data_IF_135031803547
#
_entry.id   IF_135031803547
#
_cell.length_a   1.000
_cell.length_b   1.000
_cell.length_c   1.000
_cell.angle_alpha   90.00
_cell.angle_beta   90.00
_cell.angle_gamma   90.00
#
_symmetry.space_group_name_H-M   'P 1'
#
loop_
_entity.id
_entity.type
_entity.pdbx_description
1 polymer ?
#
# COMPACT_ATOMS: atom_id res chain seq x y z
N UNK A 1 -17.36 4.08 -12.54
CA UNK A 1 -18.61 3.66 -11.92
C UNK A 1 -18.82 4.89 -12.71
N UNK A 2 -19.64 6.28 -11.92
CA UNK A 2 -20.36 6.89 -12.31
C UNK A 2 -19.32 8.17 -13.55
N UNK A 3 -18.31 8.08 -13.30
CA UNK A 3 -17.28 8.88 -14.52
C UNK A 3 -17.72 7.98 -16.15
N UNK A 4 -17.79 6.70 -15.94
CA UNK A 4 -17.54 6.29 -17.36
C UNK A 4 -19.12 5.05 -17.64
N UNK A 5 -19.81 5.21 -16.29
CA UNK A 5 -20.92 4.63 -16.64
C UNK A 5 -20.33 2.59 -16.33
N UNK A 6 -18.70 2.44 -16.56
CA UNK A 6 -18.12 1.51 -16.12
C UNK A 6 -19.20 0.24 -15.06
N UNK A 7 -19.14 -1.11 -14.87
CA UNK A 7 -19.69 -1.86 -13.61
C UNK A 7 -18.03 -1.39 -12.44
N UNK A 8 -18.58 -2.39 -11.22
CA UNK A 8 -17.50 -1.79 -9.88
C UNK A 8 -16.54 -3.11 -10.50
N UNK A 9 -16.82 -3.91 -11.03
CA UNK A 9 -15.48 -4.79 -11.43
C UNK A 9 -14.53 -4.57 -12.51
N UNK A 10 -15.24 -3.51 -13.59
CA UNK A 10 -14.34 -3.03 -14.39
C UNK A 10 -13.64 -1.69 -14.05
N UNK A 11 -14.30 -1.21 -12.47
CA UNK A 11 -13.75 -0.19 -12.00
C UNK A 11 -12.55 -0.59 -10.84
N UNK A 12 -13.00 -1.81 -10.57
CA UNK A 12 -11.72 -2.58 -9.79
C UNK A 12 -10.70 -2.78 -10.24
N UNK A 13 -10.57 -3.26 -11.66
CA UNK A 13 -9.39 -3.49 -12.37
C UNK A 13 -8.80 -2.69 -12.74
N UNK A 14 -9.20 -1.72 -12.92
CA UNK A 14 -8.74 -0.19 -13.34
C UNK A 14 -7.74 0.23 -11.93
N UNK A 15 -8.49 0.52 -11.75
CA UNK A 15 -8.18 0.59 -9.99
C UNK A 15 -6.90 0.16 -9.77
N UNK A 16 -6.52 -1.50 -9.82
CA UNK A 16 -5.65 -2.24 -9.99
C UNK A 16 -4.32 -1.94 -10.78
N UNK A 17 -4.78 -2.00 -12.31
CA UNK A 17 -3.61 -0.99 -13.14
C UNK A 17 -3.21 0.20 -12.62
N UNK A 18 -4.05 0.91 -12.03
CA UNK A 18 -4.15 1.87 -11.10
C UNK A 18 -2.93 2.24 -10.19
N UNK A 19 -2.83 1.02 -9.88
CA UNK A 19 -1.94 0.91 -8.12
C UNK A 19 -0.60 0.35 -9.10
N UNK A 20 -0.76 -0.80 -10.10
CA UNK A 20 0.85 -1.06 -10.75
C UNK A 20 1.19 0.23 -11.51
N UNK A 21 0.68 0.96 -12.04
CA UNK A 21 1.53 2.08 -12.55
C UNK A 21 2.06 3.38 -11.42
N UNK A 22 1.35 3.44 -10.63
CA UNK A 22 1.65 4.52 -9.54
C UNK A 22 2.92 3.61 -8.78
N UNK A 23 2.95 2.20 -8.67
CA UNK A 23 4.51 1.63 -7.95
C UNK A 23 5.86 2.13 -9.20
N UNK A 24 5.18 1.78 -10.31
CA UNK A 24 6.44 2.14 -11.63
C UNK A 24 6.99 3.11 -11.59
N UNK A 25 6.11 4.52 -11.07
CA UNK A 25 6.63 5.77 -10.74
C UNK A 25 7.19 5.83 -9.95
N UNK A 26 6.75 5.27 -8.44
CA UNK A 26 7.49 5.80 -7.31
C UNK A 26 8.81 4.70 -7.34
N UNK A 27 9.16 3.77 -7.63
CA UNK A 27 10.03 2.68 -8.36
C UNK A 27 11.30 3.91 -8.69
N UNK A 28 10.80 4.30 -10.33
CA UNK A 28 11.27 5.50 -10.52
C UNK A 28 11.88 6.85 -9.79
N UNK A 29 10.89 7.29 -9.15
CA UNK A 29 11.64 8.48 -7.91
C UNK A 29 12.19 8.09 -7.12
N UNK A 30 12.56 6.80 -6.35
CA UNK A 30 13.68 6.28 -5.38
C UNK A 30 14.79 5.99 -6.20
N UNK A 31 14.39 5.84 -7.49
CA UNK A 31 16.57 5.71 -8.50
C UNK A 31 16.62 7.31 -8.22
N UNK A 32 16.04 8.33 -8.51
CA UNK A 32 16.09 9.97 -8.63
C UNK A 32 16.14 10.43 -6.88
N UNK A 33 15.44 10.20 -5.69
CA UNK A 33 15.83 10.37 -4.39
C UNK A 33 17.08 9.23 -3.91
N UNK A 34 17.40 8.91 -4.24
CA UNK A 34 18.45 7.74 -3.72
C UNK A 34 20.06 8.64 -4.05
N UNK A 35 19.51 9.17 -5.30
CA UNK A 35 21.31 10.47 -5.75
C UNK A 35 21.02 11.60 -4.93
N UNK A 36 19.74 12.38 -4.17
CA UNK A 36 19.21 12.87 -3.71
C UNK A 36 20.37 13.03 -2.16
N UNK A 37 20.75 14.24 -2.42
CA UNK A 37 21.76 14.97 -1.15
C UNK A 37 20.32 15.74 0.08
N UNK A 38 19.14 15.57 -0.45
CA UNK A 38 18.22 16.22 0.63
C UNK A 38 16.97 14.87 0.93
N UNK A 39 17.22 13.94 0.68
CA UNK A 39 16.33 12.64 1.70
C UNK A 39 17.65 11.86 1.90
N UNK A 40 17.36 11.65 2.95
CA UNK A 40 18.27 10.52 3.84
C UNK A 40 17.50 8.59 3.42
N UNK A 41 18.47 7.81 2.96
CA UNK A 41 17.98 6.48 2.83
C UNK A 41 17.14 5.82 3.57
N UNK A 42 17.01 6.40 4.93
CA UNK A 42 15.92 5.65 5.76
C UNK A 42 14.22 6.90 5.78
N UNK A 43 14.36 7.48 4.94
CA UNK A 43 13.15 8.61 4.85
C UNK A 43 12.87 7.75 3.67
N UNK A 44 13.56 7.24 2.85
CA UNK A 44 12.86 6.73 1.20
C UNK A 44 12.54 5.61 1.21
N UNK A 45 12.79 4.78 2.97
CA UNK A 45 12.25 3.39 3.03
C UNK A 45 11.21 3.28 3.80
N UNK A 46 10.95 4.41 4.39
CA UNK A 46 9.24 4.94 5.09
C UNK A 46 8.48 4.99 4.05
N UNK A 47 8.89 5.73 3.35
CA UNK A 47 7.64 6.11 2.41
C UNK A 47 7.20 4.85 0.94
N UNK A 48 8.41 3.94 1.02
CA UNK A 48 8.15 2.90 0.66
C UNK A 48 7.93 1.76 1.44
N UNK A 49 7.38 1.65 2.33
CA UNK A 49 6.89 0.83 3.24
C UNK A 49 5.48 1.39 3.74
N UNK A 50 5.89 2.65 3.74
CA UNK A 50 4.03 3.09 3.88
C UNK A 50 3.32 2.53 2.56
N UNK A 51 3.58 2.97 1.48
CA UNK A 51 3.19 2.00 0.55
C UNK A 51 3.00 0.40 0.32
N UNK A 52 4.07 -0.34 0.87
CA UNK A 52 3.60 -1.85 1.02
C UNK A 52 2.34 -1.87 2.31
N UNK A 53 2.37 -1.00 3.73
CA UNK A 53 1.53 -1.39 4.70
C UNK A 53 0.02 -1.33 3.99
N UNK A 54 -0.19 0.20 3.30
CA UNK A 54 -1.34 0.16 2.38
C UNK A 54 -2.09 -1.02 2.09
N UNK A 55 -0.86 -1.94 0.93
CA UNK A 55 -1.57 -3.06 0.26
C UNK A 55 -1.78 -4.07 1.54
N UNK A 56 -1.39 -4.25 2.39
CA UNK A 56 -1.39 -5.29 3.77
C UNK A 56 -2.59 -4.83 4.63
N UNK A 57 -2.88 -3.73 4.77
CA UNK A 57 -3.94 -2.98 5.46
C UNK A 57 -5.54 -3.32 4.56
N UNK A 58 -5.57 -3.25 3.68
CA UNK A 58 -6.45 -2.79 2.57
C UNK A 58 -6.59 -3.89 2.00
N UNK A 59 -6.19 -4.97 1.85
CA UNK A 59 -6.35 -6.34 1.03
C UNK A 59 -7.55 -7.42 1.23
N UNK A 60 -8.50 -7.23 2.41
CA UNK A 60 -9.53 -7.86 2.34
C UNK A 60 -10.61 -7.17 2.42
N UNK A 61 -10.39 -5.63 3.22
CA UNK A 61 -11.19 -5.36 3.94
C UNK A 61 -10.62 -3.85 4.36
N UNK A 62 -11.29 -2.78 4.95
CA UNK A 62 -11.15 -1.89 5.80
C UNK A 62 -10.24 -3.02 7.17
N UNK A 63 -9.03 -2.94 7.46
CA UNK A 63 -8.15 -3.17 8.09
C UNK A 63 -7.94 -1.90 9.38
N UNK A 64 -8.07 -0.71 8.91
CA UNK A 64 -7.55 -0.19 9.62
C UNK A 64 -8.11 0.64 10.67
N UNK A 65 -9.55 0.35 10.39
CA UNK A 65 -10.94 1.43 11.47
C UNK A 65 -11.60 0.24 12.07
N UNK A 66 -11.42 -0.84 11.14
CA UNK A 66 -12.15 -2.12 11.36
C UNK A 66 -11.20 -2.99 12.27
N UNK A 67 -11.58 -3.29 13.77
CA UNK A 67 -10.53 -4.16 14.13
C UNK A 67 -11.20 -5.76 14.47
N UNK A 68 -11.17 -6.19 13.59
CA UNK A 68 -11.58 -7.78 13.53
C UNK A 68 -10.75 -8.39 12.22
N UNK A 69 -11.02 -9.92 12.44
CA UNK A 69 -10.28 -10.79 11.76
C UNK A 69 -8.95 -11.19 11.02
N UNK A 70 -8.27 -10.88 9.95
CA UNK A 70 -6.89 -11.16 9.70
C UNK A 70 -5.89 -9.99 10.08
N UNK A 71 -6.35 -8.76 10.03
CA UNK A 71 -5.69 -7.85 10.54
C UNK A 71 -5.28 -7.86 12.26
N UNK A 72 -6.51 -7.88 12.53
CA UNK A 72 -6.30 -8.08 14.42
C UNK A 72 -5.26 -9.33 14.81
N UNK A 73 -5.40 -10.25 13.82
CA UNK A 73 -4.93 -11.59 13.94
C UNK A 73 -3.40 -11.50 13.54
N UNK A 74 -3.00 -10.80 12.78
CA UNK A 74 -1.57 -10.94 12.09
C UNK A 74 -1.07 -9.56 13.40
N UNK A 75 -1.85 -8.12 13.62
CA UNK A 75 -1.02 -7.40 15.06
C UNK A 75 -0.91 -8.62 15.89
N UNK A 76 -1.78 -8.88 16.49
CA UNK A 76 -1.25 -10.18 18.11
C UNK A 76 0.28 -10.92 17.18
N UNK A 77 -0.50 -11.89 16.71
CA UNK A 77 0.78 -12.54 15.68
C UNK A 77 2.28 -12.42 15.89
N UNK A 78 2.47 -10.67 15.66
CA UNK A 78 3.65 -10.27 15.48
C UNK A 78 3.94 -9.18 16.48
N UNK A 79 3.15 -8.85 17.34
CA UNK A 79 3.73 -7.77 18.22
C UNK A 79 3.52 -8.41 19.49
N UNK A 80 2.49 -9.29 19.84
CA UNK A 80 2.08 -9.82 21.33
C UNK A 80 2.50 -11.14 21.81
N UNK A 81 2.26 -12.20 20.45
CA UNK A 81 2.26 -13.79 20.47
C UNK A 81 4.26 -13.87 20.14
N UNK A 82 4.92 -15.01 21.48
CA UNK A 82 5.96 -15.07 20.37
C UNK A 82 6.28 -16.59 19.98
N UNK A 83 7.09 -16.56 18.91
CA UNK A 83 7.55 -17.30 18.16
C UNK A 83 7.12 -18.90 19.08
#
# INVERSE_FOLDING_TARGET
>A
MNDTGASEQEARLYIEDLIVESWKKLNDEVQTWNNSPLLSKGFIEIVLNLARISHTVYEHRDGHTVEDHESKDRVLSLFIKSA
#
